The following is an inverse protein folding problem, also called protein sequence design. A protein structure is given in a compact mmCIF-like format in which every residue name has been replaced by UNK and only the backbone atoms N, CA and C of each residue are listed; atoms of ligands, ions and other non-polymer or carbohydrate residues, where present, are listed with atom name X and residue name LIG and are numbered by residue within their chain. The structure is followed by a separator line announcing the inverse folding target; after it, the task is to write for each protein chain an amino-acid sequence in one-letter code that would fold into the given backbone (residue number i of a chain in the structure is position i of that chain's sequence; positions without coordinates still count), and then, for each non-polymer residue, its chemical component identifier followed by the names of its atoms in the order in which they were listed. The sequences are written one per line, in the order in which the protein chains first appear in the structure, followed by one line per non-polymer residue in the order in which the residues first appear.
data_IF_153990493940
#
_entry.id   IF_153990493940
#
_cell.length_a   1.000
_cell.length_b   1.000
_cell.length_c   1.000
_cell.angle_alpha   90.00
_cell.angle_beta   90.00
_cell.angle_gamma   90.00
#
_symmetry.space_group_name_H-M   'P 1'
#
loop_
_entity.id
_entity.type
_entity.pdbx_description
1 polymer ?
#
# COMPACT_ATOMS: atom_id res chain seq x y z
N UNK A 1 23.64 -19.53 4.81
CA UNK A 1 23.40 -18.97 3.60
C UNK A 1 22.02 -18.10 3.86
N UNK A 2 22.43 -17.06 3.91
CA UNK A 2 20.88 -16.36 3.80
C UNK A 2 20.18 -16.17 2.66
N UNK A 3 19.19 -17.25 2.36
CA UNK A 3 18.15 -17.08 1.10
C UNK A 3 18.90 -15.71 0.32
N UNK A 4 19.54 -16.18 -0.85
CA UNK A 4 20.06 -14.41 -1.43
C UNK A 4 18.49 -14.53 -2.24
N UNK A 5 17.40 -15.14 -2.19
CA UNK A 5 16.28 -14.53 -3.05
C UNK A 5 15.72 -13.87 -1.90
N UNK A 6 15.53 -13.70 -1.05
CA UNK A 6 14.66 -12.46 -0.35
C UNK A 6 14.74 -11.12 -0.22
N UNK A 7 16.02 -11.23 -0.25
CA UNK A 7 16.69 -9.90 -0.71
C UNK A 7 16.57 -8.74 -1.91
N UNK A 8 16.71 -10.00 -2.82
CA UNK A 8 16.15 -9.29 -4.09
C UNK A 8 14.82 -9.52 -4.61
N UNK A 9 13.57 -9.94 -4.02
CA UNK A 9 12.44 -9.56 -3.98
C UNK A 9 11.81 -8.15 -3.21
N UNK A 10 12.38 -7.99 -2.12
CA UNK A 10 12.58 -6.99 -1.20
C UNK A 10 12.72 -5.67 -1.75
N UNK A 11 13.61 -5.49 -2.84
CA UNK A 11 14.34 -4.28 -3.64
C UNK A 11 13.32 -3.99 -4.79
N UNK A 12 13.36 -2.67 -5.15
CA UNK A 12 12.63 -2.15 -5.91
C UNK A 12 13.67 -2.01 -7.31
N UNK A 13 13.46 -2.48 -8.56
CA UNK A 13 14.19 -2.68 -9.36
C UNK A 13 14.85 -1.29 -10.03
N UNK A 14 15.79 -0.88 -10.65
CA UNK A 14 16.37 0.29 -11.08
C UNK A 14 15.66 1.42 -11.47
N UNK A 15 14.74 0.93 -12.34
CA UNK A 15 13.58 1.79 -12.87
C UNK A 15 12.32 2.54 -11.85
N UNK A 16 12.64 1.47 -10.85
CA UNK A 16 11.50 2.12 -10.28
C UNK A 16 12.16 2.72 -8.62
N UNK A 17 13.12 2.76 -8.68
CA UNK A 17 13.67 3.48 -7.58
C UNK A 17 12.75 4.66 -7.18
N UNK A 18 12.89 5.76 -7.83
CA UNK A 18 12.58 6.75 -8.27
C UNK A 18 10.90 6.87 -7.54
N UNK A 19 10.41 5.60 -7.26
CA UNK A 19 9.07 5.51 -7.04
C UNK A 19 9.03 4.92 -5.51
N UNK A 20 10.13 4.64 -4.47
CA UNK A 20 10.33 4.24 -3.51
C UNK A 20 9.57 5.25 -2.62
N UNK A 21 9.51 6.47 -2.52
CA UNK A 21 8.56 7.02 -1.56
C UNK A 21 6.97 6.29 -1.71
N UNK A 22 6.85 6.39 -2.81
CA UNK A 22 5.13 5.73 -2.85
C UNK A 22 4.83 4.75 -2.80
N UNK A 23 6.11 3.26 -2.88
CA UNK A 23 5.63 1.82 -2.47
C UNK A 23 5.78 2.15 -0.90
N UNK A 24 6.18 3.08 -0.15
CA UNK A 24 6.65 3.35 1.45
C UNK A 24 4.90 3.66 2.31
N UNK A 25 3.65 4.36 1.01
CA UNK A 25 2.99 4.53 1.24
C UNK A 25 1.28 3.47 0.85
N UNK A 26 1.95 2.99 0.09
CA UNK A 26 0.88 2.35 0.01
C UNK A 26 0.58 0.99 0.51
N UNK A 27 1.22 0.46 1.56
CA UNK A 27 0.18 0.03 2.99
C UNK A 27 -0.60 1.26 3.91
N UNK A 28 -0.31 2.02 3.66
CA UNK A 28 -2.04 2.89 4.30
C UNK A 28 -3.14 2.31 3.56
N UNK A 29 -3.17 1.74 1.99
CA UNK A 29 -4.65 1.64 1.26
C UNK A 29 -5.39 1.20 1.67
N UNK A 30 -5.31 -0.01 2.64
CA UNK A 30 -6.47 -0.28 3.28
C UNK A 30 -7.18 0.21 4.23
N UNK A 31 -6.49 1.58 4.93
CA UNK A 31 -7.04 2.11 5.86
C UNK A 31 -8.23 3.18 4.51
N UNK A 32 -7.36 3.73 3.75
CA UNK A 32 -8.51 4.86 2.81
C UNK A 32 -9.90 3.96 2.74
N UNK A 33 -9.81 2.60 2.03
CA UNK A 33 -10.59 1.49 2.03
C UNK A 33 -11.90 1.47 3.50
N UNK A 34 -11.33 1.58 4.35
CA UNK A 34 -12.34 1.91 5.62
C UNK A 34 -12.76 3.06 5.94
N UNK A 35 -11.93 4.22 5.69
CA UNK A 35 -12.47 5.71 5.72
C UNK A 35 -13.51 5.69 4.38
N UNK A 36 -13.08 4.90 3.20
CA UNK A 36 -14.33 4.95 2.00
C UNK A 36 -15.61 4.55 2.21
N UNK A 37 -15.28 3.50 3.09
CA UNK A 37 -16.70 2.74 4.04
C UNK A 37 -17.38 3.71 4.43
N UNK A 38 -17.11 4.66 5.65
CA UNK A 38 -17.72 5.45 6.35
C UNK A 38 -18.23 6.49 5.67
N UNK A 39 -17.72 6.80 4.74
CA UNK A 39 -18.07 7.91 3.93
C UNK A 39 -19.20 7.56 2.85
N UNK A 40 -19.06 6.20 2.38
CA UNK A 40 -20.56 5.74 2.04
C UNK A 40 -21.57 5.68 2.73
N UNK A 41 -21.57 5.04 3.93
CA UNK A 41 -22.55 5.02 4.98
C UNK A 41 -22.98 6.00 5.83
N UNK A 42 -22.28 7.24 5.47
CA UNK A 42 -22.77 8.52 5.66
C UNK A 42 -23.90 8.86 4.03
N UNK A 43 -23.24 8.71 3.49
CA UNK A 43 -24.26 9.18 2.11
C UNK A 43 -25.57 8.16 2.11
N UNK A 44 -25.75 6.99 2.87
CA UNK A 44 -27.01 6.43 2.17
C UNK A 44 -27.44 6.33 3.60
N UNK A 45 -27.23 6.92 4.82
CA UNK A 45 -27.88 7.18 6.32
C UNK A 45 -27.50 6.26 7.42
N UNK A 46 -26.51 5.58 7.44
CA UNK A 46 -26.59 4.44 8.57
C UNK A 46 -27.42 3.70 8.88
N UNK A 47 -28.68 3.67 7.71
CA UNK A 47 -29.69 2.73 7.91
C UNK A 47 -29.02 1.16 7.81
#
# INVERSE_FOLDING_TARGET
MVNAALPLLAQLPEAYRAFGPLVDILPLIPVFFLLLAFVWQASVGFR
#
